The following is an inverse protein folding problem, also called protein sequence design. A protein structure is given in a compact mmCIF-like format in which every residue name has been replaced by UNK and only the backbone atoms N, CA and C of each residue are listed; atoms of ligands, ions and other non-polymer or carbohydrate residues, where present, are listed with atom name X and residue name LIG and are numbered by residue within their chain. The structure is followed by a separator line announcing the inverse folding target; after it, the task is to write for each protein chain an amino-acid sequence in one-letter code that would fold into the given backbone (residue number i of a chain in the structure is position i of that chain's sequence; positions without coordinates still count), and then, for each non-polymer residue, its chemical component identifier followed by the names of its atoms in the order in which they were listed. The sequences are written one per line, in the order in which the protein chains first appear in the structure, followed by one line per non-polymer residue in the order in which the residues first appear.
data_IF_175088837816
#
_entry.id   IF_175088837816
#
_cell.length_a   1.000
_cell.length_b   1.000
_cell.length_c   1.000
_cell.angle_alpha   90.00
_cell.angle_beta   90.00
_cell.angle_gamma   90.00
#
_symmetry.space_group_name_H-M   'P 1'
#
loop_
_entity.id
_entity.type
_entity.pdbx_description
1 polymer ?
#
# COMPACT_ATOMS: atom_id res chain seq x y z
N UNK A 1 -15.97 -41.62 -10.17
CA UNK A 1 -17.54 -41.46 -8.89
C UNK A 1 -17.70 -40.46 -9.05
N UNK A 2 -18.58 -39.84 -9.62
CA UNK A 2 -18.84 -38.12 -9.10
C UNK A 2 -20.07 -38.23 -8.42
N UNK A 3 -19.73 -37.34 -7.43
CA UNK A 3 -20.72 -38.15 -6.11
C UNK A 3 -20.34 -36.44 -5.05
N UNK A 4 -21.18 -36.67 -3.98
CA UNK A 4 -21.63 -35.19 -3.24
C UNK A 4 -20.97 -36.00 -2.01
N UNK A 5 -19.94 -34.69 -1.65
CA UNK A 5 -19.47 -35.49 -0.29
C UNK A 5 -19.58 -34.33 0.99
N UNK A 6 -19.65 -34.58 1.84
CA UNK A 6 -19.61 -33.41 3.26
C UNK A 6 -18.20 -33.35 3.79
N UNK A 7 -18.08 -31.71 3.96
CA UNK A 7 -16.95 -31.46 4.29
C UNK A 7 -17.12 -30.56 5.18
N UNK A 8 -16.63 -30.37 6.44
CA UNK A 8 -16.83 -30.08 7.98
C UNK A 8 -15.31 -29.41 8.03
N UNK A 9 -15.68 -27.76 8.60
CA UNK A 9 -14.85 -27.14 8.41
C UNK A 9 -15.09 -26.22 10.23
N UNK A 10 -14.77 -26.54 11.07
CA UNK A 10 -14.79 -26.16 12.31
C UNK A 10 -16.20 -26.34 12.59
N UNK A 11 -17.10 -25.86 13.26
CA UNK A 11 -18.78 -26.48 13.01
C UNK A 11 -19.49 -25.77 11.88
N UNK A 12 -19.17 -25.88 11.03
CA UNK A 12 -19.63 -25.46 9.59
C UNK A 12 -19.72 -27.05 8.62
N UNK A 13 -21.45 -27.19 8.02
CA UNK A 13 -20.98 -28.10 6.82
C UNK A 13 -21.10 -27.90 5.78
N UNK A 14 -20.69 -28.19 4.47
CA UNK A 14 -20.26 -28.05 3.02
C UNK A 14 -20.61 -29.31 2.15
N UNK A 15 -22.25 -28.88 1.88
CA UNK A 15 -22.41 -30.50 0.92
C UNK A 15 -22.25 -30.02 -0.41
N UNK A 16 -20.82 -30.73 -0.88
CA UNK A 16 -19.84 -29.87 -2.12
C UNK A 16 -20.09 -31.33 -3.19
N UNK A 17 -20.00 -30.88 -4.56
CA UNK A 17 -19.55 -32.15 -5.48
C UNK A 17 -17.97 -32.21 -5.72
N UNK A 18 -17.79 -34.04 -5.89
CA UNK A 18 -15.97 -34.32 -5.42
C UNK A 18 -15.23 -33.67 -6.66
N UNK A 19 -16.14 -34.06 -7.54
CA UNK A 19 -15.47 -33.51 -9.05
C UNK A 19 -14.87 -32.27 -8.59
N UNK A 20 -15.98 -31.32 -9.03
CA UNK A 20 -16.05 -29.70 -8.95
C UNK A 20 -14.40 -29.48 -7.76
N UNK A 21 -14.75 -29.71 -6.65
CA UNK A 21 -13.32 -29.80 -5.51
C UNK A 21 -12.14 -30.52 -6.42
N UNK A 22 -12.17 -31.56 -6.95
CA UNK A 22 -11.14 -32.39 -7.56
C UNK A 22 -10.42 -31.33 -8.36
N UNK A 23 -11.27 -31.13 -9.41
CA UNK A 23 -10.91 -30.03 -10.84
C UNK A 23 -10.24 -29.02 -10.15
N UNK A 24 -10.45 -28.40 -9.04
CA UNK A 24 -10.04 -26.87 -8.91
C UNK A 24 -8.86 -26.69 -7.86
N UNK A 25 -8.69 -28.00 -6.90
CA UNK A 25 -7.79 -28.14 -5.84
C UNK A 25 -6.55 -28.86 -5.95
N UNK A 26 -5.74 -29.23 -6.07
CA UNK A 26 -4.74 -30.03 -5.92
C UNK A 26 -4.74 -31.02 -4.91
N UNK A 27 -5.33 -30.24 -3.41
CA UNK A 27 -5.19 -30.71 -2.30
C UNK A 27 -6.22 -31.62 -2.28
N UNK A 28 -7.46 -31.18 -2.59
CA UNK A 28 -8.78 -32.02 -2.60
C UNK A 28 -8.51 -32.96 -3.70
N UNK A 29 -7.36 -33.48 -4.48
CA UNK A 29 -7.44 -34.15 -5.67
C UNK A 29 -6.41 -34.95 -4.80
N UNK A 30 -5.56 -34.39 -4.46
CA UNK A 30 -4.60 -35.87 -3.09
C UNK A 30 -4.99 -36.09 -2.15
N UNK A 31 -6.20 -35.43 -1.58
CA UNK A 31 -6.58 -35.93 -0.31
C UNK A 31 -8.08 -36.73 -0.82
N UNK A 32 -8.47 -37.03 -1.81
CA UNK A 32 -9.44 -37.84 -1.92
C UNK A 32 -9.04 -39.12 -2.93
N UNK A 33 -7.90 -39.18 -3.16
CA UNK A 33 -7.15 -40.25 -3.78
C UNK A 33 -6.44 -41.25 -2.60
N UNK A 34 -6.37 -40.62 -1.49
CA UNK A 34 -5.65 -41.75 -0.13
C UNK A 34 -6.92 -42.60 0.01
N UNK A 35 -6.62 -43.96 0.31
CA UNK A 35 -7.98 -45.21 0.21
C UNK A 35 -8.85 -44.96 1.95
N UNK A 36 -7.64 -43.88 2.77
CA UNK A 36 -8.53 -44.12 4.10
C UNK A 36 -9.81 -42.74 3.95
N UNK A 37 -9.45 -41.95 3.02
CA UNK A 37 -10.70 -41.07 2.45
C UNK A 37 -11.84 -41.46 2.28
N UNK A 38 -11.70 -42.62 1.04
CA UNK A 38 -12.60 -42.85 0.36
C UNK A 38 -14.17 -43.87 0.81
N UNK A 39 -13.44 -44.61 2.33
CA UNK A 39 -14.59 -44.64 2.58
C UNK A 39 -15.66 -44.01 3.84
N UNK A 40 -15.13 -42.57 3.93
CA UNK A 40 -15.87 -41.63 4.51
C UNK A 40 -17.17 -41.14 3.92
N UNK A 41 -18.00 -40.65 4.56
CA UNK A 41 -18.92 -39.84 4.01
C UNK A 41 -18.79 -38.33 4.56
N UNK A 42 -18.22 -38.15 5.53
CA UNK A 42 -18.23 -37.16 5.72
C UNK A 42 -16.41 -36.49 6.19
N UNK A 43 -16.12 -35.58 5.99
CA UNK A 43 -14.79 -35.26 5.71
C UNK A 43 -14.20 -34.05 6.97
N UNK A 44 -13.95 -34.53 7.89
CA UNK A 44 -13.08 -33.36 8.14
C UNK A 44 -12.05 -32.80 8.48
N UNK A 45 -12.15 -31.52 7.96
CA UNK A 45 -10.77 -30.64 7.56
C UNK A 45 -10.53 -29.72 8.69
N UNK A 46 -9.23 -29.61 9.22
CA UNK A 46 -8.84 -28.82 10.05
C UNK A 46 -8.12 -27.99 8.93
N UNK A 47 -8.58 -26.73 8.60
CA UNK A 47 -7.74 -25.53 8.29
C UNK A 47 -6.66 -24.78 9.06
N UNK A 48 -5.35 -24.54 8.56
CA UNK A 48 -4.26 -23.62 9.08
C UNK A 48 -4.48 -22.40 8.81
N UNK A 49 -5.16 -21.46 9.20
CA UNK A 49 -4.78 -19.98 8.72
C UNK A 49 -6.09 -19.28 7.95
N UNK A 50 -7.11 -20.51 7.24
CA UNK A 50 -8.65 -19.75 7.10
C UNK A 50 -9.81 -20.34 8.04
N UNK A 51 -10.92 -19.76 7.90
CA UNK A 51 -12.09 -19.99 8.19
C UNK A 51 -13.22 -20.47 7.43
N UNK A 52 -13.98 -21.22 8.02
CA UNK A 52 -14.95 -21.72 7.46
C UNK A 52 -15.71 -20.78 6.45
N UNK A 53 -16.08 -19.52 7.26
CA UNK A 53 -16.39 -17.98 6.37
C UNK A 53 -15.46 -17.44 4.88
N UNK A 54 -14.35 -17.87 5.29
CA UNK A 54 -13.06 -17.95 3.76
C UNK A 54 -13.82 -19.04 2.92
N UNK A 55 -14.08 -20.18 3.30
CA UNK A 55 -14.04 -21.30 2.16
C UNK A 55 -15.46 -21.11 1.61
N UNK A 56 -16.45 -20.32 2.58
CA UNK A 56 -17.29 -20.07 1.56
C UNK A 56 -17.70 -18.98 0.82
N UNK A 57 -17.02 -17.67 0.82
CA UNK A 57 -16.83 -16.87 0.00
C UNK A 57 -16.01 -17.54 -1.18
N UNK A 58 -15.09 -18.40 -1.08
CA UNK A 58 -14.01 -18.96 -2.23
C UNK A 58 -15.33 -19.68 -2.44
N UNK A 59 -16.01 -20.89 -2.71
CA UNK A 59 -17.19 -21.33 -2.96
C UNK A 59 -17.97 -20.56 -3.83
N UNK A 60 -18.28 -19.50 -3.19
CA UNK A 60 -19.42 -18.17 -4.01
C UNK A 60 -18.56 -17.38 -5.20
N UNK A 61 -17.47 -17.18 -4.93
CA UNK A 61 -16.66 -16.26 -5.92
C UNK A 61 -16.50 -18.17 -7.10
N UNK A 62 -16.45 -19.08 -6.82
CA UNK A 62 -16.36 -19.93 -7.57
C UNK A 62 -17.40 -20.31 -9.24
N UNK A 63 -18.47 -19.54 -8.17
CA UNK A 63 -19.84 -19.92 -8.67
C UNK A 63 -20.08 -18.39 -9.72
N UNK A 64 -19.92 -17.12 -9.01
CA UNK A 64 -19.84 -15.75 -9.62
C UNK A 64 -18.73 -15.60 -10.16
N UNK A 65 -17.61 -16.00 -10.72
CA UNK A 65 -16.67 -15.85 -11.12
C UNK A 65 -17.07 -14.53 -12.10
N UNK A 66 -17.45 -14.65 -13.57
CA UNK A 66 -18.04 -13.27 -13.91
C UNK A 66 -18.26 -12.22 -13.61
N UNK A 67 -18.95 -12.34 -12.67
CA UNK A 67 -19.10 -10.71 -12.01
C UNK A 67 -17.95 -10.06 -11.73
N UNK A 68 -16.82 -10.47 -11.31
CA UNK A 68 -15.66 -10.11 -10.52
C UNK A 68 -14.98 -9.48 -11.66
N UNK A 69 -15.43 -9.72 -12.63
CA UNK A 69 -14.38 -9.30 -14.16
C UNK A 69 -14.85 -7.69 -14.30
N UNK A 70 -16.41 -7.63 -14.19
CA UNK A 70 -16.65 -6.41 -14.31
C UNK A 70 -17.00 -5.17 -12.88
N UNK A 71 -17.32 -6.16 -12.27
CA UNK A 71 -17.15 -5.59 -10.66
C UNK A 71 -15.99 -5.76 -9.66
N UNK A 72 -14.82 -4.85 -9.23
CA UNK A 72 -13.77 -5.38 -8.25
C UNK A 72 -14.02 -5.62 -7.34
N UNK A 73 -14.12 -7.49 -6.49
CA UNK A 73 -14.33 -7.79 -5.36
C UNK A 73 -13.76 -6.81 -4.48
N UNK A 74 -14.48 -6.39 -2.88
CA UNK A 74 -13.73 -5.56 -2.18
C UNK A 74 -12.85 -6.44 -1.51
N UNK A 75 -11.90 -5.60 -0.68
CA UNK A 75 -10.48 -6.23 0.10
C UNK A 75 -10.84 -6.84 0.93
N UNK A 76 -12.36 -7.50 1.91
CA UNK A 76 -12.39 -8.60 2.65
C UNK A 76 -12.67 -9.77 1.58
N UNK A 77 -13.22 -9.56 0.61
CA UNK A 77 -13.69 -11.08 -0.62
C UNK A 77 -12.03 -11.36 -1.00
N UNK A 78 -11.40 -10.57 -1.47
CA UNK A 78 -10.06 -10.74 -1.93
C UNK A 78 -9.23 -11.77 -0.80
N UNK A 79 -9.35 -10.97 0.01
CA UNK A 79 -8.25 -12.16 1.45
C UNK A 79 -9.19 -12.69 2.13
N UNK A 80 -10.04 -13.13 1.87
CA UNK A 80 -10.84 -14.38 2.05
C UNK A 80 -10.57 -15.20 1.15
N UNK A 81 -10.64 -14.99 0.21
CA UNK A 81 -10.03 -16.02 -1.17
C UNK A 81 -8.62 -15.96 -0.63
N UNK A 82 -8.01 -15.15 -0.61
CA UNK A 82 -6.15 -15.71 -0.45
C UNK A 82 -5.93 -16.34 0.30
N UNK A 83 -6.57 -16.30 1.33
CA UNK A 83 -6.77 -17.47 2.72
C UNK A 83 -6.53 -18.98 2.16
N UNK A 84 -8.13 -19.10 1.71
CA UNK A 84 -8.66 -20.18 1.82
C UNK A 84 -8.25 -20.71 0.30
N UNK A 85 -7.77 -19.86 -0.42
CA UNK A 85 -7.41 -20.44 -1.78
C UNK A 85 -5.82 -21.06 -1.50
N UNK A 86 -5.00 -20.55 -1.51
CA UNK A 86 -3.82 -20.81 -0.57
C UNK A 86 -3.60 -21.81 0.16
N UNK A 87 -4.35 -22.09 1.24
CA UNK A 87 -5.03 -23.00 1.83
C UNK A 87 -4.48 -24.29 1.46
N UNK A 88 -5.74 -24.44 0.44
CA UNK A 88 -6.54 -25.58 -0.20
C UNK A 88 -6.00 -25.66 -1.61
N UNK A 89 -4.66 -24.70 -2.00
CA UNK A 89 -4.16 -24.98 -3.18
C UNK A 89 -4.99 -25.00 -4.49
N UNK A 90 -5.74 -24.06 -4.26
CA UNK A 90 -6.92 -23.77 -5.40
C UNK A 90 -6.20 -22.46 -6.32
N UNK A 91 -5.12 -23.09 -7.09
CA UNK A 91 -4.22 -21.85 -7.85
C UNK A 91 -4.74 -20.89 -8.60
N UNK A 92 -6.14 -21.22 -9.28
CA UNK A 92 -6.48 -20.14 -10.42
C UNK A 92 -7.46 -19.13 -9.22
N UNK A 93 -7.58 -19.40 -8.16
CA UNK A 93 -8.29 -18.63 -7.89
C UNK A 93 -7.02 -17.66 -6.78
N UNK A 94 -6.08 -18.39 -6.10
CA UNK A 94 -5.24 -17.87 -5.33
C UNK A 94 -4.30 -16.91 -6.37
N UNK A 95 -3.74 -17.10 -7.50
CA UNK A 95 -3.58 -16.55 -8.62
C UNK A 95 -4.53 -15.41 -8.61
N UNK A 96 -5.95 -15.35 -9.17
CA UNK A 96 -6.91 -14.01 -8.88
C UNK A 96 -6.54 -13.34 -7.61
N UNK A 97 -6.30 -13.55 -6.80
CA UNK A 97 -6.61 -13.29 -5.43
C UNK A 97 -5.10 -12.30 -5.04
N UNK A 98 -4.22 -12.71 -5.48
CA UNK A 98 -2.71 -12.00 -5.57
C UNK A 98 -2.94 -10.56 -6.38
N UNK A 99 -3.51 -10.95 -7.43
CA UNK A 99 -3.66 -10.23 -8.90
C UNK A 99 -4.06 -9.15 -8.67
N UNK A 100 -5.26 -9.06 -7.75
CA UNK A 100 -6.46 -8.09 -7.15
C UNK A 100 -5.60 -7.54 -6.19
N UNK A 101 -4.64 -8.22 -5.04
CA UNK A 101 -4.25 -7.43 -3.90
C UNK A 101 -3.10 -6.56 -4.66
N UNK A 102 -2.13 -6.86 -5.64
CA UNK A 102 -1.15 -6.41 -6.07
C UNK A 102 -2.11 -4.86 -6.84
N UNK A 103 -3.44 -4.85 -7.65
CA UNK A 103 -3.93 -3.73 -7.78
C UNK A 103 -4.40 -3.27 -6.64
N UNK A 104 -4.91 -3.59 -5.34
CA UNK A 104 -5.26 -2.49 -4.91
C UNK A 104 -4.17 -1.77 -3.90
N UNK A 105 -2.88 -2.47 -4.40
CA UNK A 105 -1.79 -1.87 -3.56
C UNK A 105 -0.85 -1.50 -4.62
N UNK A 106 -0.93 -0.31 -5.36
CA UNK A 106 0.13 0.12 -6.47
C UNK A 106 1.28 0.85 -5.72
N UNK A 107 2.38 0.16 -6.17
CA UNK A 107 4.03 -0.07 -5.80
C UNK A 107 4.53 1.85 -6.45
N UNK A 108 4.05 2.20 -7.42
CA UNK A 108 4.47 3.48 -8.61
C UNK A 108 3.90 4.30 -6.85
N UNK A 109 5.14 5.21 -7.05
CA UNK A 109 5.30 6.46 -6.21
C UNK A 109 4.46 7.65 -6.89
N UNK A 110 4.26 7.57 -8.24
CA UNK A 110 3.19 7.87 -9.28
C UNK A 110 1.56 8.13 -9.02
N UNK A 111 1.58 6.41 -8.40
CA UNK A 111 0.12 6.20 -7.36
C UNK A 111 -0.18 6.07 -6.12
N UNK A 112 0.98 7.06 -5.36
CA UNK A 112 0.64 7.60 -4.36
C UNK A 112 -0.08 8.85 -3.91
N UNK A 113 -1.28 8.86 -3.63
CA UNK A 113 -2.27 10.24 -2.85
C UNK A 113 -2.50 9.99 -1.63
N UNK A 114 -2.81 11.15 -1.43
CA UNK A 114 -3.07 11.66 0.16
C UNK A 114 -4.21 10.80 0.77
N UNK A 115 -5.04 10.50 0.28
CA UNK A 115 -6.13 9.66 0.34
C UNK A 115 -5.27 7.93 0.72
N UNK A 116 -5.48 7.63 2.24
CA UNK A 116 -5.36 6.71 2.66
C UNK A 116 -6.15 5.37 2.26
N UNK A 117 -5.73 3.98 1.39
CA UNK A 117 -5.59 2.78 1.82
C UNK A 117 -6.26 2.33 2.65
N UNK A 118 -7.21 1.69 3.12
CA UNK A 118 -8.04 0.94 3.88
C UNK A 118 -7.32 -0.43 4.35
N UNK A 119 -7.59 -0.86 5.35
CA UNK A 119 -7.35 -2.24 5.31
C UNK A 119 -5.37 -2.59 5.39
N UNK A 120 -4.54 -1.28 5.66
CA UNK A 120 -3.11 -1.68 5.72
C UNK A 120 -3.06 -2.82 6.62
N UNK A 121 -3.22 -2.83 8.20
CA UNK A 121 -3.08 -3.62 8.70
C UNK A 121 -3.22 -4.99 8.38
N UNK A 122 -4.77 -5.29 7.78
CA UNK A 122 -4.99 -6.74 7.64
C UNK A 122 -3.96 -7.24 6.36
N UNK A 123 -3.71 -5.82 5.67
CA UNK A 123 -2.82 -6.77 4.55
C UNK A 123 -1.66 -7.28 4.63
N UNK A 124 -1.24 -6.18 5.77
CA UNK A 124 0.28 -6.56 6.39
C UNK A 124 -0.15 -8.54 7.39
N UNK A 125 -0.84 -8.18 8.04
CA UNK A 125 -0.99 -9.48 8.48
C UNK A 125 -1.50 -10.79 7.30
N UNK A 126 -2.21 -10.51 6.14
CA UNK A 126 -2.58 -11.21 5.56
C UNK A 126 -1.48 -12.11 4.65
N UNK A 127 -0.32 -11.17 3.91
CA UNK A 127 0.85 -11.50 3.51
C UNK A 127 1.47 -11.89 4.19
N UNK A 128 2.01 -12.18 5.58
CA UNK A 128 2.43 -12.59 6.30
C UNK A 128 2.77 -14.04 6.42
N UNK A 129 1.07 -14.22 5.98
CA UNK A 129 0.67 -16.14 6.75
C UNK A 129 0.39 -16.50 5.50
N UNK A 130 0.33 -15.60 4.20
CA UNK A 130 -0.19 -16.02 3.02
C UNK A 130 1.03 -15.09 1.88
N UNK A 131 1.88 -15.45 1.45
CA UNK A 131 2.52 -14.56 0.33
C UNK A 131 2.39 -14.51 -0.58
N UNK A 132 2.29 -13.79 -1.22
CA UNK A 132 2.20 -13.65 -3.00
C UNK A 132 3.54 -13.50 -3.86
N UNK A 133 3.69 -12.89 -5.12
CA UNK A 133 5.10 -13.25 -5.90
C UNK A 133 5.47 -11.67 -5.84
N UNK A 134 4.77 -10.87 -5.70
CA UNK A 134 4.90 -9.10 -5.37
C UNK A 134 4.83 -8.34 -3.96
N UNK A 135 4.98 -10.02 -3.40
CA UNK A 135 4.87 -9.47 -1.50
C UNK A 135 5.41 -8.22 -1.14
N UNK A 136 6.91 -8.27 -1.52
CA UNK A 136 7.77 -7.26 -0.83
C UNK A 136 6.89 -5.53 -1.43
N UNK A 137 6.54 -5.62 -2.61
CA UNK A 137 6.31 -4.28 -3.24
C UNK A 137 4.99 -3.74 -2.47
N UNK A 138 3.94 -4.97 -2.53
CA UNK A 138 2.29 -4.54 -1.67
C UNK A 138 2.56 -4.49 -0.65
N UNK A 139 3.38 -5.14 0.09
CA UNK A 139 4.07 -4.81 2.33
C UNK A 139 4.61 -3.30 2.07
N UNK A 140 5.81 -3.01 1.52
CA UNK A 140 6.46 -1.43 1.29
C UNK A 140 4.83 -0.81 1.48
N UNK A 141 3.84 -0.67 0.87
CA UNK A 141 3.02 -0.03 0.30
C UNK A 141 2.07 0.25 1.45
N UNK A 142 1.99 -1.02 2.05
CA UNK A 142 0.80 -1.27 3.22
C UNK A 142 1.82 -0.95 4.72
N UNK A 143 2.36 -0.87 4.49
CA UNK A 143 3.00 -0.30 5.94
C UNK A 143 3.75 1.20 5.64
N UNK A 144 3.83 1.35 4.41
CA UNK A 144 3.68 3.41 4.50
C UNK A 144 2.17 3.59 5.11
N UNK A 145 1.44 3.14 4.21
CA UNK A 145 -0.04 3.88 4.83
C UNK A 145 -0.09 3.69 6.34
N UNK A 146 0.12 2.81 6.97
CA UNK A 146 0.64 2.78 8.73
C UNK A 146 1.36 3.97 9.20
N UNK A 147 2.52 3.66 8.45
CA UNK A 147 3.58 4.92 8.85
C UNK A 147 2.22 6.52 8.77
N UNK A 148 1.85 6.65 8.10
CA UNK A 148 1.01 8.32 7.88
C UNK A 148 -0.05 7.74 8.89
N UNK A 149 -1.22 6.86 8.88
CA UNK A 149 -1.77 6.93 10.14
C UNK A 149 -1.99 7.32 11.58
N UNK A 150 -2.81 8.09 11.97
CA UNK A 150 -3.06 7.99 13.42
C UNK A 150 -2.80 6.81 14.35
N UNK A 151 -1.97 6.78 15.41
CA UNK A 151 -1.78 5.28 16.24
C UNK A 151 -0.90 4.58 15.11
N UNK A 152 -0.51 4.75 14.08
CA UNK A 152 0.40 3.48 13.24
C UNK A 152 -0.73 2.72 12.90
N UNK A 153 -2.17 3.27 12.72
CA UNK A 153 -3.42 2.04 12.64
C UNK A 153 -3.64 1.18 13.18
N UNK A 154 -3.23 1.38 14.60
CA UNK A 154 -3.73 0.77 15.84
C UNK A 154 -4.97 0.92 16.67
N UNK A 155 -5.53 -0.28 16.98
CA UNK A 155 -6.57 0.67 17.50
C UNK A 155 -8.53 0.56 16.86
N UNK A 156 -7.88 1.07 15.62
CA UNK A 156 -9.36 0.58 15.27
C UNK A 156 -10.16 -0.31 15.16
N UNK A 157 -9.13 -1.80 14.63
CA UNK A 157 -10.04 -2.98 14.14
C UNK A 157 -9.53 -4.23 15.33
N UNK A 158 -9.32 -3.89 16.17
CA UNK A 158 -8.27 -5.14 17.18
C UNK A 158 -7.37 -5.87 16.50
N UNK A 159 -7.03 -5.22 15.38
CA UNK A 159 -5.77 -5.94 14.87
C UNK A 159 -4.79 -5.24 15.55
N UNK A 160 -3.42 -6.11 16.40
CA UNK A 160 -2.10 -5.65 16.22
C UNK A 160 -1.33 -6.14 15.44
N UNK A 161 -0.40 -5.33 15.15
CA UNK A 161 0.51 -5.40 13.99
C UNK A 161 1.54 -6.27 15.35
N UNK A 162 2.24 -7.34 14.26
CA UNK A 162 3.44 -7.68 15.08
C UNK A 162 4.41 -6.63 15.84
N UNK A 163 4.94 -6.92 16.63
CA UNK A 163 5.93 -6.48 17.40
C UNK A 163 7.43 -5.69 16.19
N UNK A 164 7.67 -6.53 15.42
CA UNK A 164 8.91 -6.21 14.67
C UNK A 164 8.27 -5.73 13.62
N UNK A 165 7.42 -5.38 12.87
CA UNK A 165 6.87 -4.51 11.94
C UNK A 165 5.86 -3.06 12.79
N UNK A 166 5.55 -3.23 13.69
CA UNK A 166 5.41 -2.23 14.72
C UNK A 166 6.81 -1.31 15.03
N UNK A 167 7.82 -1.74 14.82
CA UNK A 167 9.15 -1.33 15.64
C UNK A 167 9.93 -0.61 13.90
N UNK A 168 9.65 -1.80 13.01
CA UNK A 168 9.90 -0.68 11.67
C UNK A 168 9.05 0.11 11.63
N UNK A 169 7.74 0.42 11.44
CA UNK A 169 6.96 1.38 11.45
C UNK A 169 7.62 2.70 11.94
N UNK A 170 7.25 2.50 13.34
CA UNK A 170 8.16 3.77 14.57
C UNK A 170 9.42 3.79 14.07
N UNK A 171 10.38 3.01 13.52
CA UNK A 171 11.53 3.89 12.87
C UNK A 171 10.87 4.56 11.62
N UNK A 172 10.70 3.68 10.68
CA UNK A 172 10.53 4.57 9.36
C UNK A 172 9.70 5.94 9.64
N UNK A 173 8.77 6.27 10.13
CA UNK A 173 7.88 7.83 10.86
C UNK A 173 8.83 8.42 11.37
N UNK A 174 10.38 8.12 12.63
CA UNK A 174 10.91 8.92 12.85
C UNK A 174 11.84 9.49 11.97
N UNK A 175 12.21 8.56 10.93
CA UNK A 175 13.31 9.11 9.76
C UNK A 175 12.50 10.43 8.96
N UNK A 176 11.22 9.55 8.45
CA UNK A 176 10.59 10.41 7.98
C UNK A 176 10.47 11.69 7.87
N UNK A 177 9.85 11.74 9.26
CA UNK A 177 9.85 13.16 10.03
C UNK A 177 10.67 14.15 10.69
N UNK A 178 12.26 13.27 10.65
CA UNK A 178 12.91 13.82 10.45
C UNK A 178 13.19 14.53 9.05
N UNK A 179 13.12 13.72 8.06
CA UNK A 179 13.46 14.27 6.66
C UNK A 179 12.44 15.56 6.06
N UNK A 180 11.17 15.37 6.57
CA UNK A 180 10.00 16.57 6.58
C UNK A 180 10.14 17.76 7.26
N UNK A 181 11.03 17.82 8.49
CA UNK A 181 11.69 18.56 9.04
C UNK A 181 12.80 19.23 8.54
N UNK A 182 13.57 18.89 8.26
CA UNK A 182 15.07 19.20 7.11
C UNK A 182 14.54 20.13 5.66
N UNK A 183 13.11 19.19 4.84
CA UNK A 183 12.96 20.28 3.74
C UNK A 183 12.03 21.22 4.11
N UNK A 184 10.90 21.45 5.36
CA UNK A 184 9.80 22.32 4.87
C UNK A 184 9.62 22.93 5.91
N UNK A 185 10.92 22.83 7.56
CA UNK A 185 10.68 23.55 8.48
C UNK A 185 11.26 24.90 8.11
N UNK A 186 12.85 24.99 8.12
CA UNK A 186 13.69 26.25 7.52
C UNK A 186 13.30 26.50 5.93
N UNK A 187 14.04 27.38 5.26
CA UNK A 187 14.03 28.12 4.52
C UNK A 187 15.32 27.35 4.06
N UNK A 188 15.86 26.51 3.78
CA UNK A 188 17.10 25.52 3.80
C UNK A 188 17.74 26.35 3.59
N UNK A 189 19.31 27.11 3.82
CA UNK A 189 20.71 27.58 2.99
C UNK A 189 21.26 26.15 2.41
N UNK A 190 20.70 25.05 1.88
CA UNK A 190 20.66 24.20 0.97
C UNK A 190 20.95 24.68 -0.53
N UNK A 191 19.86 25.17 -0.50
CA UNK A 191 19.64 25.96 -2.19
C UNK A 191 20.26 26.83 -2.58
N UNK A 192 21.57 27.06 -2.97
CA UNK A 192 21.96 28.29 -3.74
C UNK A 192 21.44 28.88 -5.34
N UNK A 193 21.72 30.19 -5.43
CA UNK A 193 21.08 30.37 -6.70
C UNK A 193 22.16 30.14 -7.88
N UNK A 194 21.57 29.02 -8.94
CA UNK A 194 22.90 28.42 -9.78
C UNK A 194 23.35 29.73 -10.52
N UNK A 195 22.22 30.91 -10.65
CA UNK A 195 22.79 32.05 -11.77
C UNK A 195 23.91 33.30 -10.64
N UNK A 196 23.91 33.11 -9.62
CA UNK A 196 24.60 33.82 -8.36
C UNK A 196 25.95 33.58 -9.47
N UNK A 197 26.42 33.01 -9.44
CA UNK A 197 27.97 32.94 -9.80
C UNK A 197 28.37 33.61 -11.68
N UNK A 198 27.29 33.75 -12.11
CA UNK A 198 27.56 34.31 -13.04
C UNK A 198 28.03 35.83 -13.87
N UNK A 199 28.04 36.66 -12.81
CA UNK A 199 27.59 37.83 -13.43
C UNK A 199 28.48 38.76 -13.14
N UNK A 200 29.79 38.19 -13.91
CA UNK A 200 30.92 38.98 -13.92
C UNK A 200 31.77 39.79 -15.23
N UNK A 201 29.90 39.77 -16.22
CA UNK A 201 30.39 40.25 -17.53
C UNK A 201 29.01 41.22 -18.22
N UNK A 202 29.52 42.43 -17.74
CA UNK A 202 28.58 43.31 -17.94
C UNK A 202 27.59 43.60 -19.13
N UNK A 203 26.05 43.13 -18.66
CA UNK A 203 25.32 43.17 -20.04
C UNK A 203 24.30 43.74 -19.12
N UNK A 204 23.81 45.50 -19.64
CA UNK A 204 22.97 46.01 -18.66
C UNK A 204 21.31 45.79 -19.10
N UNK A 205 20.77 44.47 -19.07
CA UNK A 205 19.51 44.15 -19.08
C UNK A 205 18.69 43.35 -17.82
N UNK A 206 17.93 44.49 -17.44
CA UNK A 206 17.67 43.57 -15.65
C UNK A 206 17.21 42.07 -15.30
N UNK A 207 18.84 41.92 -14.90
CA UNK A 207 18.31 40.36 -14.35
C UNK A 207 16.99 40.06 -13.30
N UNK A 208 16.67 39.85 -13.72
CA UNK A 208 14.94 39.39 -12.80
C UNK A 208 16.07 38.75 -11.65
N UNK A 209 15.73 39.63 -10.68
CA UNK A 209 16.40 39.00 -9.25
C UNK A 209 15.89 38.06 -8.92
N UNK A 210 16.56 36.41 -8.90
CA UNK A 210 15.67 35.45 -8.26
C UNK A 210 15.29 35.82 -6.77
N UNK A 211 14.43 35.48 -5.96
CA UNK A 211 14.26 35.66 -4.31
C UNK A 211 14.99 34.51 -4.08
N UNK A 212 15.59 33.89 -4.57
CA UNK A 212 17.13 32.74 -3.45
C UNK A 212 18.43 33.32 -3.10
N UNK A 213 18.14 34.70 -3.83
CA UNK A 213 19.32 35.44 -3.29
C UNK A 213 19.30 36.32 -2.44
N UNK A 214 18.03 36.43 -1.93
CA UNK A 214 17.92 37.48 -0.61
C UNK A 214 17.50 36.47 0.69
N UNK A 215 18.30 36.73 1.22
CA UNK A 215 17.81 35.33 2.52
C UNK A 215 16.40 36.07 3.01
N UNK A 216 15.90 37.43 3.43
CA UNK A 216 15.21 37.83 3.78
C UNK A 216 13.93 37.44 2.84
N UNK A 217 13.72 37.51 1.83
CA UNK A 217 12.53 37.67 0.53
C UNK A 217 11.92 35.96 0.55
N UNK A 218 13.55 35.43 0.72
CA UNK A 218 13.29 33.72 0.55
C UNK A 218 12.73 33.01 1.63
N UNK A 219 12.86 33.45 3.18
CA UNK A 219 12.34 33.20 4.08
C UNK A 219 11.21 33.82 4.34
N UNK A 220 10.08 34.97 3.89
CA UNK A 220 9.22 35.42 3.53
C UNK A 220 8.37 34.13 2.61
N UNK A 221 8.99 34.37 1.56
CA UNK A 221 8.09 33.61 0.51
C UNK A 221 7.83 32.01 0.96
N UNK A 222 9.02 31.20 1.70
CA UNK A 222 8.71 29.78 2.37
C UNK A 222 8.16 29.92 3.25
N UNK A 223 7.58 30.99 4.11
CA UNK A 223 6.56 30.78 5.10
C UNK A 223 5.68 31.00 4.37
N UNK A 224 5.42 31.93 3.45
CA UNK A 224 3.91 31.77 2.51
C UNK A 224 3.44 30.26 1.81
N UNK A 225 4.14 29.63 1.13
CA UNK A 225 3.91 29.06 0.58
C UNK A 225 3.98 27.64 1.26
N UNK A 226 4.89 27.57 2.70
CA UNK A 226 5.08 26.21 3.16
C UNK A 226 4.28 25.57 4.55
N UNK A 227 4.45 27.33 5.36
CA UNK A 227 3.80 27.41 6.62
C UNK A 227 2.37 27.54 6.37
N UNK A 228 2.42 29.09 5.68
CA UNK A 228 1.03 29.71 5.56
C UNK A 228 0.16 29.46 4.61
N UNK A 229 0.23 28.42 4.26
CA UNK A 229 -0.55 27.35 3.02
C UNK A 229 -0.98 26.15 3.71
N UNK A 230 -0.87 25.89 4.57
CA UNK A 230 -0.94 24.93 5.16
C UNK A 230 -0.01 23.21 5.31
N UNK A 231 0.59 23.78 4.26
CA UNK A 231 1.28 22.39 3.37
C UNK A 231 2.38 21.75 4.71
N UNK A 232 2.57 22.73 5.52
CA UNK A 232 3.39 21.93 7.23
C UNK A 232 2.77 20.59 7.93
N UNK A 233 1.90 21.44 8.38
CA UNK A 233 0.85 20.94 8.85
C UNK A 233 -0.13 19.72 8.03
N UNK A 234 -0.86 19.58 7.72
CA UNK A 234 -1.70 18.71 6.54
C UNK A 234 -0.14 17.65 6.36
N UNK A 235 0.73 17.29 5.73
CA UNK A 235 1.46 16.94 5.92
C UNK A 235 2.73 16.63 6.73
N UNK A 236 2.62 16.49 7.87
CA UNK A 236 3.26 15.72 9.19
C UNK A 236 3.81 14.88 9.59
N UNK A 237 2.57 13.87 8.99
CA UNK A 237 2.79 12.64 8.75
C UNK A 237 2.68 11.83 7.45
N UNK A 238 2.22 12.28 6.79
CA UNK A 238 2.64 12.04 5.17
C UNK A 238 3.89 12.74 4.46
N UNK A 239 4.72 12.09 4.52
CA UNK A 239 6.41 12.85 3.98
C UNK A 239 5.97 12.81 2.39
N UNK A 240 6.01 11.75 2.03
CA UNK A 240 5.64 11.42 0.50
C UNK A 240 5.03 12.51 -0.55
N UNK A 241 4.15 12.86 -0.07
CA UNK A 241 3.03 13.67 -0.29
C UNK A 241 3.10 14.91 -0.09
N UNK A 242 3.75 15.16 0.60
CA UNK A 242 4.13 16.90 1.54
C UNK A 242 5.19 17.45 0.54
N UNK A 243 6.46 15.70 0.38
CA UNK A 243 7.60 16.64 -0.93
C UNK A 243 6.93 16.91 -2.25
N UNK A 244 5.79 15.90 -2.57
CA UNK A 244 5.42 16.56 -3.73
C UNK A 244 4.32 17.40 -3.71
N UNK A 245 3.74 17.74 -2.88
CA UNK A 245 3.08 19.32 -2.75
C UNK A 245 4.32 20.52 -2.78
N UNK A 246 5.48 20.19 -1.96
CA UNK A 246 6.55 20.95 -2.30
C UNK A 246 7.15 20.93 -3.63
N UNK A 247 7.37 19.94 -4.57
CA UNK A 247 7.55 19.97 -5.85
C UNK A 247 6.80 20.96 -6.54
N UNK A 248 5.42 20.70 -6.80
CA UNK A 248 4.30 21.41 -6.89
C UNK A 248 3.54 22.58 -6.37
N UNK A 249 4.21 23.16 -5.58
CA UNK A 249 4.02 24.90 -5.38
C UNK A 249 4.83 25.50 -6.20
N UNK A 250 3.83 27.09 -5.94
CA UNK A 250 3.81 27.82 -7.14
C UNK A 250 5.34 28.52 -7.37
N UNK A 251 6.39 27.92 -6.84
CA UNK A 251 7.76 29.15 -6.60
C UNK A 251 8.18 29.41 -7.62
N UNK A 252 8.20 29.47 -8.90
CA UNK A 252 7.95 30.32 -9.98
C UNK A 252 7.17 31.55 -10.15
N UNK A 253 6.18 31.53 -9.28
CA UNK A 253 5.24 32.87 -9.31
C UNK A 253 5.62 33.71 -8.04
N UNK A 254 6.13 32.87 -7.03
CA UNK A 254 6.68 34.05 -6.22
C UNK A 254 7.99 34.25 -6.32
N UNK A 255 8.64 34.51 -7.44
CA UNK A 255 10.12 35.27 -8.23
C UNK A 255 10.66 34.55 -7.93
N UNK A 256 11.02 32.79 -7.94
CA UNK A 256 12.07 31.92 -7.93
C UNK A 256 12.28 31.85 -9.67
N UNK A 257 13.59 31.91 -9.60
CA UNK A 257 14.00 31.29 -11.69
C UNK A 257 13.61 30.11 -11.58
N UNK A 258 13.87 29.90 -12.84
CA UNK A 258 13.65 28.24 -13.45
C UNK A 258 15.03 27.44 -12.87
N UNK A 259 16.01 27.60 -13.12
CA UNK A 259 16.99 26.87 -12.47
C UNK A 259 17.02 26.52 -10.71
N UNK A 260 16.44 27.43 -10.00
CA UNK A 260 16.13 27.43 -8.53
C UNK A 260 14.79 26.43 -8.91
N UNK A 261 13.98 26.98 -9.69
CA UNK A 261 12.98 25.57 -9.19
C UNK A 261 13.11 24.34 -9.49
N UNK A 262 14.05 24.00 -10.57
CA UNK A 262 14.09 22.48 -11.11
C UNK A 262 15.02 21.66 -10.04
N UNK A 263 15.84 22.77 -9.26
CA UNK A 263 17.01 22.26 -8.24
C UNK A 263 16.77 21.84 -7.72
N UNK A 264 15.55 22.73 -6.79
CA UNK A 264 14.45 21.80 -5.69
C UNK A 264 13.27 20.83 -6.28
N UNK A 265 12.91 20.96 -6.93
CA UNK A 265 12.04 19.74 -7.77
C UNK A 265 13.00 18.51 -7.29
N UNK A 266 14.33 18.57 -8.28
CA UNK A 266 14.80 17.45 -8.64
C UNK A 266 15.31 16.70 -7.02
N UNK A 267 15.44 17.87 -5.87
CA UNK A 267 15.88 17.71 -4.53
C UNK A 267 14.57 16.79 -3.78
N UNK A 268 13.70 17.10 -4.31
CA UNK A 268 12.02 16.80 -3.54
C UNK A 268 11.77 15.42 -3.91
N UNK A 269 11.93 15.25 -5.73
CA UNK A 269 11.68 13.78 -6.48
C UNK A 269 12.68 12.59 -6.24
#
# INVERSE_FOLDING_TARGET
LDGNVTIQLGNTLFKLHRSRLVMNSAWFASYFEDENTKQRQIHCIKMKGARAKDFEVLLDMMDDAIDYIYEPPPFSIVAAVLRAASTLSFDKYAAFAEKATTRMWPAALEELTPERIPHAAETVFLLRAHPITDCHAVLKRALYELVRAPNFGQGIDGLSIGMHDFMRIVMAHGQLSQLWRENAVAASNMFVCPQAAGDEGGGTEAAVSCVTRDPAKYAEVHTRLVHQSGVYEEYNSDVLCGLQALVDASWKAEGFCDACVDLRRRAWS
#
